data_IF_168668390048
#
_entry.id   IF_168668390048
#
_cell.length_a   1.000
_cell.length_b   1.000
_cell.length_c   1.000
_cell.angle_alpha   90.00
_cell.angle_beta   90.00
_cell.angle_gamma   90.00
#
_symmetry.space_group_name_H-M   'P 1'
#
loop_
_entity.id
_entity.type
_entity.pdbx_description
1 polymer ?
#
# COMPACT_ATOMS: atom_id res chain seq x y z
N UNK A 1 7.31 10.44 8.50
CA UNK A 1 7.37 9.43 7.64
C UNK A 1 7.46 7.82 8.22
N UNK A 2 7.36 8.57 9.99
CA UNK A 2 7.74 7.53 11.43
C UNK A 2 7.17 6.04 11.26
N UNK A 3 6.09 5.98 10.76
CA UNK A 3 5.57 4.74 10.77
C UNK A 3 5.51 3.59 9.74
N UNK A 4 6.25 4.61 8.28
CA UNK A 4 6.96 3.44 7.04
C UNK A 4 7.28 2.35 7.27
N UNK A 5 8.22 2.11 8.14
CA UNK A 5 8.61 0.80 8.41
C UNK A 5 7.93 -0.67 9.05
N UNK A 6 6.71 -0.02 9.64
CA UNK A 6 6.00 -0.95 10.35
C UNK A 6 4.64 -1.31 9.06
N UNK A 7 4.15 -0.35 8.41
CA UNK A 7 3.28 -0.04 7.58
C UNK A 7 4.04 -1.18 6.05
N UNK A 8 5.38 -1.07 5.89
CA UNK A 8 5.87 -1.87 4.96
C UNK A 8 6.10 -3.30 5.40
N UNK A 9 6.16 -3.46 6.83
CA UNK A 9 6.19 -4.69 7.50
C UNK A 9 5.21 -5.71 6.92
N UNK A 10 3.89 -4.67 6.98
CA UNK A 10 2.52 -5.29 6.81
C UNK A 10 2.32 -5.45 5.29
N UNK A 11 2.31 -4.50 4.66
CA UNK A 11 2.75 -4.37 3.36
C UNK A 11 3.17 -5.75 2.51
N UNK A 12 4.18 -6.40 2.89
CA UNK A 12 5.11 -7.42 2.48
C UNK A 12 4.52 -8.70 2.49
N UNK A 13 4.15 -8.75 4.36
CA UNK A 13 2.98 -10.00 4.56
C UNK A 13 2.27 -10.09 3.48
N UNK A 14 1.02 -8.80 3.11
CA UNK A 14 -0.09 -9.03 2.08
C UNK A 14 0.14 -9.09 0.88
N UNK A 15 1.47 -8.87 0.15
CA UNK A 15 1.64 -8.96 -1.05
C UNK A 15 2.78 -10.16 -1.50
N UNK A 16 2.97 -11.03 -0.48
CA UNK A 16 3.92 -11.75 -0.48
C UNK A 16 3.18 -12.73 -1.40
N UNK A 17 3.97 -13.59 -2.96
CA UNK A 17 5.39 -13.87 -3.25
C UNK A 17 5.22 -12.17 -4.27
N UNK A 18 3.98 -11.10 -4.97
CA UNK A 18 3.91 -10.35 -5.77
C UNK A 18 4.46 -9.12 -5.42
N UNK A 19 5.35 -8.51 -5.66
CA UNK A 19 5.79 -6.78 -5.55
C UNK A 19 5.12 -5.81 -6.57
N UNK A 20 3.90 -5.89 -6.62
CA UNK A 20 3.41 -4.48 -7.23
C UNK A 20 4.16 -3.30 -7.47
N UNK A 21 4.46 -2.59 -8.21
CA UNK A 21 4.78 -0.97 -8.19
C UNK A 21 4.00 -0.49 -7.69
N UNK A 22 4.78 1.03 -6.58
CA UNK A 22 3.99 1.57 -6.01
C UNK A 22 4.82 2.88 -5.83
N UNK A 23 3.96 4.24 -5.01
CA UNK A 23 4.31 5.50 -4.55
C UNK A 23 4.26 5.38 -3.14
N UNK A 24 5.06 5.64 -2.29
CA UNK A 24 4.08 5.77 -1.21
C UNK A 24 5.14 7.45 -0.44
N UNK A 25 4.33 8.36 -0.20
CA UNK A 25 4.23 9.58 0.17
C UNK A 25 3.77 10.22 1.60
N UNK A 26 4.46 10.79 2.44
CA UNK A 26 3.51 11.93 3.85
C UNK A 26 2.53 13.05 3.32
N UNK A 27 1.45 12.72 3.64
CA UNK A 27 0.75 14.07 3.08
C UNK A 27 0.41 14.29 4.53
N UNK A 28 -0.05 15.95 4.78
CA UNK A 28 -0.27 16.38 5.89
C UNK A 28 -1.83 16.28 6.38
N UNK A 29 -2.35 15.67 6.07
CA UNK A 29 -3.57 14.87 6.48
C UNK A 29 -4.30 13.83 5.33
N UNK A 30 -4.79 12.73 6.27
CA UNK A 30 -5.99 11.80 5.42
C UNK A 30 -6.64 11.87 5.73
N UNK A 31 -7.81 11.75 5.32
CA UNK A 31 -10.05 11.74 5.90
C UNK A 31 -10.19 11.09 6.81
N UNK A 32 -10.60 11.54 7.98
CA UNK A 32 -11.11 10.54 9.40
C UNK A 32 -9.88 10.34 10.32
N UNK A 33 -8.81 11.02 10.05
CA UNK A 33 -7.41 10.99 10.94
C UNK A 33 -7.17 9.73 10.74
N UNK A 34 -6.95 8.58 9.62
CA UNK A 34 -6.35 7.33 9.24
C UNK A 34 -5.03 7.89 9.24
N UNK A 35 -4.51 6.90 9.56
CA UNK A 35 -2.76 6.43 10.10
C UNK A 35 -2.07 6.33 8.72
N UNK A 36 -2.53 5.49 7.60
CA UNK A 36 -2.72 4.95 6.08
C UNK A 36 -3.90 5.37 5.07
N UNK A 37 -3.36 5.40 3.88
CA UNK A 37 -4.23 5.30 3.02
C UNK A 37 -3.52 4.53 1.36
N UNK A 38 -4.16 3.26 0.78
CA UNK A 38 -3.69 3.00 -0.33
C UNK A 38 -4.91 2.40 -1.03
N UNK A 39 -4.49 3.50 -2.00
CA UNK A 39 -5.00 3.36 -3.60
C UNK A 39 -4.58 2.10 -4.52
N UNK A 40 -5.03 1.69 -5.58
CA UNK A 40 -4.13 0.54 -6.29
C UNK A 40 -5.00 0.49 -7.47
N UNK A 41 -4.26 0.41 -8.60
CA UNK A 41 -5.17 -0.39 -10.32
C UNK A 41 -4.93 -1.67 -9.77
N UNK A 42 -5.23 -2.62 -10.69
CA UNK A 42 -4.84 -3.73 -10.78
C UNK A 42 -6.02 -4.83 -11.98
N UNK A 43 -5.00 -5.53 -12.60
CA UNK A 43 -5.65 -6.68 -14.01
C UNK A 43 -6.62 -7.44 -13.34
N UNK A 44 -7.75 -7.61 -14.11
CA UNK A 44 -8.51 -8.77 -14.52
C UNK A 44 -7.62 -9.56 -14.71
N UNK A 45 -8.35 -11.08 -14.04
CA UNK A 45 -7.71 -12.24 -14.00
C UNK A 45 -8.10 -12.46 -15.55
N UNK A 46 -6.94 -13.23 -16.02
CA UNK A 46 -7.26 -13.81 -17.78
C UNK A 46 -7.81 -15.19 -17.72
N UNK A 47 -8.88 -15.36 -18.50
CA UNK A 47 -9.13 -16.84 -18.16
C UNK A 47 -8.53 -17.83 -19.96
N UNK A 48 -7.66 -17.11 -20.27
CA UNK A 48 -7.06 -18.49 -21.49
C UNK A 48 -6.69 -19.31 -20.98
#
# INVERSE_FOLDING_TARGET
MNNFEKINAIYEKRFAPYKPARSAVEVARLPKDVGVEIECIAAVKSNL
#
